data_IF_593951105790
#
_entry.id   IF_593951105790
#
_cell.length_a   1.000
_cell.length_b   1.000
_cell.length_c   1.000
_cell.angle_alpha   90.00
_cell.angle_beta   90.00
_cell.angle_gamma   90.00
#
_symmetry.space_group_name_H-M   'P 1'
#
loop_
_entity.id
_entity.type
_entity.pdbx_description
1 polymer ?
#
# COMPACT_ATOMS: atom_id res chain seq x y z
N UNK A 1 -32.27 -30.66 47.13
CA UNK A 1 -32.56 -31.69 46.54
C UNK A 1 -31.86 -32.42 45.16
N UNK A 2 -30.82 -32.67 45.35
CA UNK A 2 -30.02 -33.31 44.58
C UNK A 2 -30.61 -33.77 42.78
N UNK A 3 -29.95 -33.69 41.98
CA UNK A 3 -29.65 -34.83 40.75
C UNK A 3 -29.44 -35.79 40.96
N UNK A 4 -29.65 -36.71 40.26
CA UNK A 4 -28.82 -37.23 39.49
C UNK A 4 -28.86 -37.36 37.72
N UNK A 5 -28.23 -37.04 36.91
CA UNK A 5 -27.25 -37.93 35.65
C UNK A 5 -27.81 -39.33 35.13
N UNK A 6 -28.17 -39.03 33.79
CA UNK A 6 -26.99 -39.64 32.43
C UNK A 6 -27.52 -39.02 31.19
N UNK A 7 -26.19 -38.64 30.48
CA UNK A 7 -26.24 -38.47 29.13
C UNK A 7 -25.69 -39.49 28.27
N UNK A 8 -24.99 -39.70 26.96
CA UNK A 8 -25.36 -38.18 26.21
C UNK A 8 -25.69 -38.78 24.77
N UNK A 9 -25.77 -37.60 23.51
CA UNK A 9 -25.25 -37.77 22.18
C UNK A 9 -24.54 -36.95 21.91
N UNK A 10 -23.60 -36.85 21.35
CA UNK A 10 -22.69 -36.47 20.88
C UNK A 10 -23.51 -34.57 20.05
N UNK A 11 -22.59 -33.88 20.13
CA UNK A 11 -21.46 -32.82 18.99
C UNK A 11 -21.23 -31.99 19.45
N UNK A 12 -19.64 -31.45 19.39
CA UNK A 12 -18.78 -30.53 19.77
C UNK A 12 -18.95 -29.13 19.01
N UNK A 13 -19.22 -28.41 19.26
CA UNK A 13 -18.30 -26.96 19.24
C UNK A 13 -16.79 -26.81 18.05
N UNK A 14 -16.78 -25.95 17.57
CA UNK A 14 -15.78 -24.98 17.65
C UNK A 14 -15.61 -24.11 16.43
N UNK A 15 -15.36 -22.36 16.20
CA UNK A 15 -15.56 -21.63 15.49
C UNK A 15 -15.06 -21.31 14.28
N UNK A 16 -15.53 -20.92 13.09
CA UNK A 16 -14.61 -19.86 11.94
C UNK A 16 -15.52 -20.26 10.88
N UNK A 17 -15.16 -18.90 10.02
CA UNK A 17 -14.87 -18.16 9.00
C UNK A 17 -15.98 -18.67 7.85
N UNK A 18 -16.14 -18.11 6.88
CA UNK A 18 -17.13 -18.05 5.43
C UNK A 18 -16.24 -17.96 4.23
N UNK A 19 -16.31 -19.47 3.40
CA UNK A 19 -15.41 -19.85 2.07
C UNK A 19 -16.20 -20.27 1.59
N UNK A 20 -16.09 -19.65 0.16
CA UNK A 20 -15.89 -20.28 -1.34
C UNK A 20 -17.18 -20.92 -1.91
N UNK A 21 -17.22 -20.32 -3.20
CA UNK A 21 -17.85 -20.71 -4.48
C UNK A 21 -17.32 -20.06 -5.51
N UNK A 22 -16.60 -20.38 -7.02
CA UNK A 22 -16.21 -21.21 -7.07
C UNK A 22 -15.20 -21.08 -8.32
N UNK A 23 -14.24 -21.85 -8.41
CA UNK A 23 -13.18 -22.47 -9.29
C UNK A 23 -14.34 -22.66 -10.86
N UNK A 24 -13.49 -21.95 -11.55
CA UNK A 24 -13.56 -22.40 -13.27
C UNK A 24 -12.08 -22.05 -13.77
N UNK A 25 -11.21 -23.49 -13.46
CA UNK A 25 -10.21 -23.36 -14.52
C UNK A 25 -10.15 -24.48 -14.94
N UNK A 26 -10.03 -24.58 -16.14
CA UNK A 26 -9.89 -25.60 -17.04
C UNK A 26 -9.35 -25.35 -18.70
N UNK A 27 -8.19 -24.79 -18.82
CA UNK A 27 -7.87 -25.74 -19.80
C UNK A 27 -6.10 -25.52 -20.79
N UNK A 28 -5.15 -26.19 -20.07
CA UNK A 28 -4.16 -26.15 -20.30
C UNK A 28 -4.29 -26.86 -22.09
N UNK A 29 -3.13 -26.41 -22.76
CA UNK A 29 -2.95 -26.76 -24.12
C UNK A 29 -1.50 -26.36 -24.40
N UNK A 30 -0.65 -26.78 -24.42
CA UNK A 30 0.83 -26.65 -24.74
C UNK A 30 1.25 -25.85 -25.60
N UNK A 31 2.41 -25.42 -25.66
CA UNK A 31 3.53 -25.47 -26.89
C UNK A 31 5.01 -24.39 -26.51
N UNK A 32 5.74 -24.91 -25.99
CA UNK A 32 7.28 -24.34 -25.84
C UNK A 32 7.84 -23.05 -26.94
N UNK A 33 7.79 -22.22 -26.58
CA UNK A 33 8.69 -20.90 -26.79
C UNK A 33 9.49 -20.54 -25.36
N UNK A 34 10.70 -20.86 -25.53
CA UNK A 34 11.85 -19.67 -24.89
C UNK A 34 11.63 -18.72 -24.78
N UNK A 35 10.98 -17.89 -24.67
CA UNK A 35 10.92 -16.39 -24.39
C UNK A 35 11.30 -16.56 -22.21
N UNK A 36 12.64 -15.96 -22.12
CA UNK A 36 13.42 -14.85 -21.29
C UNK A 36 12.58 -14.40 -20.99
N UNK A 37 11.23 -14.44 -20.15
CA UNK A 37 10.29 -13.63 -19.22
C UNK A 37 10.40 -13.70 -17.91
N UNK A 38 11.80 -12.15 -17.72
CA UNK A 38 11.99 -12.09 -16.02
C UNK A 38 11.20 -13.00 -15.50
N UNK A 39 11.09 -13.61 -14.43
CA UNK A 39 10.17 -13.65 -12.98
C UNK A 39 9.04 -12.62 -13.05
N UNK A 40 7.58 -12.55 -12.77
CA UNK A 40 6.90 -11.67 -12.59
C UNK A 40 7.10 -11.45 -11.34
N UNK A 41 7.93 -9.95 -10.58
CA UNK A 41 8.31 -10.08 -9.45
C UNK A 41 7.15 -9.12 -8.98
N UNK A 42 7.02 -9.91 -7.39
CA UNK A 42 5.94 -9.22 -6.92
C UNK A 42 5.85 -7.43 -6.64
N UNK A 43 4.87 -6.94 -6.08
CA UNK A 43 5.08 -5.72 -6.17
C UNK A 43 6.09 -5.33 -5.15
N UNK A 44 6.32 -5.70 -4.25
CA UNK A 44 7.16 -5.44 -2.84
C UNK A 44 8.96 -5.82 -3.46
N UNK A 45 8.72 -6.59 -4.20
CA UNK A 45 10.56 -6.83 -4.99
C UNK A 45 10.53 -6.00 -6.13
N UNK A 46 9.96 -5.75 -6.63
CA UNK A 46 9.81 -4.67 -7.88
C UNK A 46 10.51 -3.31 -7.48
N UNK A 47 9.69 -3.04 -6.12
CA UNK A 47 10.25 -1.82 -4.76
C UNK A 47 11.62 -1.90 -4.54
N UNK A 48 11.75 -3.05 -3.87
CA UNK A 48 13.04 -3.34 -3.00
C UNK A 48 14.17 -3.34 -4.58
N UNK A 49 14.00 -3.76 -5.82
CA UNK A 49 15.04 -3.71 -6.60
C UNK A 49 15.03 -2.43 -7.63
N UNK A 50 14.29 -1.89 -7.26
CA UNK A 50 14.00 -0.10 -7.64
C UNK A 50 14.93 0.74 -6.87
N UNK A 51 14.81 0.44 -5.43
CA UNK A 51 15.17 0.99 -4.29
C UNK A 51 17.02 0.40 -4.47
N UNK A 52 16.88 -0.37 -4.77
CA UNK A 52 18.51 -1.08 -4.82
C UNK A 52 19.18 -0.96 -6.24
N UNK A 53 18.44 -0.34 -7.19
CA UNK A 53 19.73 -0.17 -8.53
C UNK A 53 19.65 1.37 -7.92
N UNK A 54 18.59 2.54 -7.91
CA UNK A 54 18.94 3.42 -7.50
C UNK A 54 20.08 3.93 -6.14
N UNK A 55 20.13 3.51 -5.36
CA UNK A 55 20.98 3.06 -4.38
C UNK A 55 22.38 2.70 -5.05
N UNK A 56 22.54 1.70 -5.98
CA UNK A 56 23.91 1.19 -6.42
C UNK A 56 24.68 1.91 -7.68
N UNK A 57 23.68 1.88 -8.31
CA UNK A 57 23.94 2.90 -9.79
C UNK A 57 24.94 4.22 -9.60
N UNK A 58 24.56 4.91 -8.61
CA UNK A 58 25.85 6.28 -8.85
C UNK A 58 26.99 5.87 -8.42
N UNK A 59 27.48 5.05 -7.45
CA UNK A 59 28.59 4.18 -7.24
C UNK A 59 29.42 3.01 -7.89
N UNK A 60 28.80 2.52 -8.81
CA UNK A 60 29.49 1.78 -10.01
C UNK A 60 30.94 2.18 -10.48
N UNK A 61 31.21 3.55 -10.34
CA UNK A 61 32.35 3.73 -10.80
C UNK A 61 33.28 3.87 -9.46
N UNK A 62 32.67 4.23 -8.69
CA UNK A 62 34.10 4.75 -7.36
C UNK A 62 33.86 3.14 -7.10
N UNK A 63 33.17 2.19 -7.42
CA UNK A 63 33.26 0.85 -7.01
C UNK A 63 34.55 -0.04 -7.77
N UNK A 64 34.70 0.65 -8.94
CA UNK A 64 35.68 0.21 -10.26
C UNK A 64 36.58 0.80 -9.50
N UNK A 65 36.74 2.35 -9.07
CA UNK A 65 38.26 2.69 -8.81
C UNK A 65 38.83 1.80 -7.06
N UNK A 66 37.44 1.50 -6.55
CA UNK A 66 38.50 1.14 -5.32
C UNK A 66 39.29 -0.33 -5.56
N UNK A 67 38.30 -1.34 -6.23
CA UNK A 67 39.09 -2.26 -7.12
C UNK A 67 40.31 -2.16 -7.57
N UNK A 68 40.45 -1.05 -8.44
CA UNK A 68 41.82 -1.38 -8.89
C UNK A 68 42.69 -0.25 -8.10
N UNK A 69 42.30 0.41 -6.99
CA UNK A 69 43.34 0.80 -5.89
C UNK A 69 43.33 -0.15 -4.64
N UNK A 70 42.44 -1.25 -4.58
CA UNK A 70 43.39 -2.61 -3.93
C UNK A 70 44.21 -3.23 -4.26
N UNK A 71 44.62 -3.30 -5.69
CA UNK A 71 45.40 -3.50 -6.50
C UNK A 71 46.65 -3.03 -6.59
N UNK A 72 46.99 -2.03 -6.86
CA UNK A 72 48.02 -0.70 -6.72
C UNK A 72 48.41 -0.45 -5.76
N UNK A 73 47.32 0.11 -4.76
CA UNK A 73 48.03 0.81 -3.58
C UNK A 73 46.99 0.12 -1.94
N UNK A 74 46.96 -1.01 -1.67
CA UNK A 74 46.07 -2.04 -0.81
C UNK A 74 45.89 -0.93 0.60
N UNK A 75 47.18 0.31 0.94
CA UNK A 75 47.30 0.39 1.97
C UNK A 75 46.18 1.99 1.82
N UNK A 76 45.96 2.28 0.68
CA UNK A 76 44.83 3.28 0.83
C UNK A 76 43.72 2.90 0.20
N UNK A 77 43.84 1.88 -0.19
CA UNK A 77 41.89 1.43 -0.44
C UNK A 77 40.98 1.07 0.82
N UNK A 78 41.73 0.32 1.43
CA UNK A 78 40.59 0.14 2.92
C UNK A 78 40.34 1.39 3.42
N UNK A 79 41.01 2.33 3.79
CA UNK A 79 40.21 3.63 4.07
C UNK A 79 39.68 4.42 3.33
N UNK A 80 40.07 4.17 1.71
CA UNK A 80 38.88 4.53 1.01
C UNK A 80 37.64 4.05 0.67
N UNK A 81 38.07 3.05 0.57
CA UNK A 81 36.72 1.64 0.72
C UNK A 81 35.56 1.60 2.07
N UNK A 82 36.01 2.12 3.11
CA UNK A 82 35.03 2.63 4.75
C UNK A 82 34.61 3.83 4.39
N UNK A 83 35.03 5.28 3.67
CA UNK A 83 34.53 6.27 3.35
C UNK A 83 33.21 6.26 2.55
N UNK A 84 33.48 5.45 1.16
CA UNK A 84 32.86 5.07 0.08
C UNK A 84 31.52 3.85 0.94
N UNK A 85 31.91 2.82 1.64
CA UNK A 85 30.95 2.71 2.52
C UNK A 85 29.80 3.09 3.45
N UNK A 86 30.75 4.26 4.47
CA UNK A 86 29.91 5.13 4.89
C UNK A 86 28.90 6.04 4.13
N UNK A 87 29.47 6.37 3.09
CA UNK A 87 28.57 7.64 2.56
C UNK A 87 27.27 6.76 1.75
N UNK A 88 27.44 5.39 0.87
CA UNK A 88 26.84 4.63 -0.01
C UNK A 88 25.36 4.19 0.95
N UNK A 89 25.72 3.73 2.49
CA UNK A 89 24.65 3.62 3.62
C UNK A 89 23.48 5.09 3.59
N UNK A 90 24.33 5.49 3.89
CA UNK A 90 23.79 7.19 3.69
C UNK A 90 22.86 7.61 2.51
N UNK A 91 23.32 7.40 1.74
CA UNK A 91 22.56 7.54 0.37
C UNK A 91 21.66 6.73 0.20
N UNK A 92 21.69 4.81 0.49
CA UNK A 92 20.79 4.02 0.92
C UNK A 92 19.28 4.74 1.71
N UNK A 93 19.62 5.04 2.59
CA UNK A 93 18.51 5.74 3.70
C UNK A 93 17.66 6.86 3.09
N UNK A 94 18.90 8.22 2.18
CA UNK A 94 18.44 9.37 1.78
C UNK A 94 17.19 8.30 0.20
N UNK A 95 17.49 7.82 -0.26
CA UNK A 95 17.16 7.36 -1.21
C UNK A 95 15.82 6.53 -1.38
N UNK A 96 15.65 5.54 -0.18
CA UNK A 96 14.68 5.13 0.50
C UNK A 96 13.41 6.30 1.09
N UNK A 97 14.12 7.14 1.89
CA UNK A 97 12.95 8.09 2.25
C UNK A 97 12.23 8.85 1.07
N UNK A 98 13.20 9.19 0.19
CA UNK A 98 12.80 10.00 -1.44
C UNK A 98 11.32 9.29 -1.73
N UNK A 99 11.88 7.67 -2.38
CA UNK A 99 10.23 6.99 -2.38
C UNK A 99 9.61 6.68 -1.73
N UNK A 100 9.71 6.98 -0.32
CA UNK A 100 8.40 6.76 0.63
C UNK A 100 8.02 8.37 0.86
N UNK A 101 8.61 9.29 0.54
CA UNK A 101 8.23 10.29 0.22
C UNK A 101 7.12 10.83 -0.60
N UNK A 102 7.40 10.20 -1.83
CA UNK A 102 6.72 9.86 -3.03
C UNK A 102 5.63 9.82 -3.00
N UNK A 103 5.88 8.25 -2.76
CA UNK A 103 4.34 7.86 -2.02
C UNK A 103 3.30 7.65 -1.28
N UNK A 104 3.68 8.41 0.08
CA UNK A 104 2.96 9.62 0.52
C UNK A 104 2.78 10.83 0.18
N UNK A 105 3.08 11.88 -0.75
CA UNK A 105 2.95 12.40 -0.98
C UNK A 105 1.46 11.89 -2.55
N UNK A 106 1.55 11.49 -3.11
CA UNK A 106 0.75 10.88 -3.91
C UNK A 106 -0.57 10.41 -3.09
N UNK A 107 -0.85 9.17 -1.95
CA UNK A 107 -1.72 9.25 -1.41
C UNK A 107 -2.44 10.06 -0.33
N UNK A 108 -1.05 11.50 -0.35
CA UNK A 108 -1.91 12.96 0.67
C UNK A 108 -2.79 13.30 -1.02
N UNK A 109 -2.25 13.07 -1.70
CA UNK A 109 -2.91 14.09 -3.49
C UNK A 109 -4.37 13.26 -3.51
N UNK A 110 -4.58 12.02 -3.36
CA UNK A 110 -5.52 11.01 -3.52
C UNK A 110 -6.58 11.29 -2.18
N UNK A 111 -6.17 11.54 -1.50
CA UNK A 111 -6.84 11.92 0.21
C UNK A 111 -7.72 13.30 -0.13
N UNK A 112 -6.47 14.06 -0.77
CA UNK A 112 -6.86 16.17 -1.17
C UNK A 112 -8.47 15.58 -1.81
N UNK A 113 -8.38 14.77 -3.22
CA UNK A 113 -9.59 14.51 -3.85
C UNK A 113 -10.77 14.31 -3.37
N UNK A 114 -10.41 12.98 -2.10
CA UNK A 114 -11.76 12.62 -1.63
C UNK A 114 -11.91 13.14 -1.03
N UNK A 115 -11.58 14.00 -0.45
CA UNK A 115 -12.15 15.71 0.77
C UNK A 115 -12.46 16.51 -0.16
N UNK A 116 -12.45 16.86 -0.84
CA UNK A 116 -12.94 17.92 -2.18
C UNK A 116 -14.36 16.96 -2.28
N UNK A 117 -14.48 16.07 -2.72
CA UNK A 117 -15.52 15.40 -3.35
C UNK A 117 -16.39 15.36 -2.12
N UNK A 118 -15.88 14.66 -1.11
CA UNK A 118 -16.87 14.52 0.36
C UNK A 118 -17.37 16.16 0.77
N UNK A 119 -16.78 17.30 0.24
CA UNK A 119 -16.94 18.54 1.17
C UNK A 119 -18.26 19.06 0.32
N UNK A 120 -18.19 18.60 -1.07
CA UNK A 120 -19.31 18.62 -2.54
C UNK A 120 -20.68 17.78 -1.90
N UNK A 121 -20.48 16.45 -1.76
CA UNK A 121 -21.66 15.73 -1.40
C UNK A 121 -21.68 16.66 -0.16
N UNK A 122 -21.84 16.42 0.75
CA UNK A 122 -21.81 17.60 2.31
C UNK A 122 -22.54 18.89 2.29
N UNK A 123 -22.22 19.92 0.96
CA UNK A 123 -22.70 21.08 1.06
C UNK A 123 -23.77 20.87 -0.23
N UNK A 124 -24.15 19.94 -1.10
CA UNK A 124 -25.36 19.37 -1.55
C UNK A 124 -25.94 19.09 -0.33
N UNK A 125 -26.01 17.81 0.34
CA UNK A 125 -27.23 17.48 1.39
C UNK A 125 -27.54 18.49 2.19
N UNK A 126 -26.89 19.36 2.79
CA UNK A 126 -27.12 20.64 3.49
C UNK A 126 -28.01 21.63 2.78
N UNK A 127 -27.93 21.77 1.63
CA UNK A 127 -28.59 22.66 1.00
C UNK A 127 -30.00 21.73 0.26
N UNK A 128 -29.88 20.72 0.47
CA UNK A 128 -31.30 20.05 0.15
C UNK A 128 -32.18 20.00 1.38
N UNK A 129 -31.22 20.10 2.62
CA UNK A 129 -32.27 19.50 4.20
C UNK A 129 -32.91 21.11 4.11
N UNK A 130 -32.38 22.78 4.03
CA UNK A 130 -32.35 23.89 3.98
C UNK A 130 -33.28 24.08 3.25
N UNK A 131 -33.63 23.60 1.60
CA UNK A 131 -34.83 23.41 1.45
C UNK A 131 -36.07 22.85 1.98
N UNK A 132 -36.14 21.46 2.18
CA UNK A 132 -36.92 21.47 2.84
C UNK A 132 -37.17 21.61 3.99
N UNK A 133 -36.44 22.26 5.22
CA UNK A 133 -36.90 23.02 6.27
C UNK A 133 -37.78 24.01 6.00
N UNK A 134 -37.18 24.84 4.60
CA UNK A 134 -37.89 26.38 4.10
C UNK A 134 -39.48 25.75 4.00
N UNK A 135 -39.34 24.47 3.17
CA UNK A 135 -40.90 23.95 2.50
C UNK A 135 -42.24 23.73 3.33
N UNK A 136 -41.12 23.27 4.98
CA UNK A 136 -41.78 23.11 5.40
C UNK A 136 -42.33 23.97 7.09
N UNK A 137 -41.57 25.11 6.88
CA UNK A 137 -42.05 26.38 7.55
C UNK A 137 -42.88 26.95 6.59
N UNK A 138 -43.01 27.19 5.74
CA UNK A 138 -44.07 27.91 4.69
C UNK A 138 -45.91 26.81 4.75
N UNK A 139 -45.14 25.84 4.57
CA UNK A 139 -46.39 24.63 5.23
C UNK A 139 -46.99 25.18 6.61
N UNK A 140 -46.43 25.09 7.69
CA UNK A 140 -46.89 25.67 8.87
C UNK A 140 -47.66 26.65 9.20
N UNK A 141 -46.53 28.15 8.53
CA UNK A 141 -47.85 29.43 8.32
C UNK A 141 -48.62 29.56 7.69
N UNK A 142 -48.89 28.60 6.33
CA UNK A 142 -50.10 28.63 5.24
C UNK A 142 -51.37 27.62 6.54
N UNK A 143 -51.05 26.74 7.43
CA UNK A 143 -51.64 26.29 8.69
C UNK A 143 -52.19 26.98 9.15
N UNK A 144 -51.57 27.89 9.83
CA UNK A 144 -51.59 28.94 10.80
C UNK A 144 -52.18 29.58 10.30
N UNK A 145 -52.52 30.50 9.35
CA UNK A 145 -53.17 31.62 8.56
C UNK A 145 -54.58 31.14 7.99
N UNK A 146 -54.97 29.87 8.44
CA UNK A 146 -56.17 29.08 7.71
C UNK A 146 -57.23 29.09 8.77
N UNK A 147 -56.36 28.78 10.37
CA UNK A 147 -57.56 28.66 11.36
C UNK A 147 -58.10 29.93 11.90
#
# INVERSE_FOLDING_TARGET
MDAPNSTPDQEKEEEQQPSVLPTVSEKENSQEASDHVPPLLSPSQQEAETRHTLATEPFQPVLKVLADLERDDPKFAFPAGRIVGLYRRLWESCVSKHIDGQKLEQSNQILKEASRHLTKERDGLQLRHDKQLSRLRFFEQALESSR
#
